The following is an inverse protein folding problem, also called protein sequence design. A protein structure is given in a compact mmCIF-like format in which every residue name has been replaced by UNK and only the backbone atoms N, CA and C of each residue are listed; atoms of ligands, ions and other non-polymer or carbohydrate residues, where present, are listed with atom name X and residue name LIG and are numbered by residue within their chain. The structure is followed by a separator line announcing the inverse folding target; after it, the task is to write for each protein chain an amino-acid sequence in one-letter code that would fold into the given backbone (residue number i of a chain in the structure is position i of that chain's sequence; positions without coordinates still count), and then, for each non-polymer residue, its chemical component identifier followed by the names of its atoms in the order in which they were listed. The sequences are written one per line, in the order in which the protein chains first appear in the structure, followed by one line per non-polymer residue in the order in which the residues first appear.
data_IF_202218981382
#
_entry.id   IF_202218981382
#
_cell.length_a   1.000
_cell.length_b   1.000
_cell.length_c   1.000
_cell.angle_alpha   90.00
_cell.angle_beta   90.00
_cell.angle_gamma   90.00
#
_symmetry.space_group_name_H-M   'P 1'
#
loop_
_entity.id
_entity.type
_entity.pdbx_description
1 polymer ?
#
# COMPACT_ATOMS: atom_id res chain seq x y z
N UNK A 1 9.24 60.60 16.70
CA UNK A 1 7.69 60.50 16.83
C UNK A 1 7.30 60.53 17.44
N UNK A 2 5.88 60.40 17.32
CA UNK A 2 5.33 61.04 18.38
C UNK A 2 4.72 60.09 19.22
N UNK A 3 4.66 60.14 21.03
CA UNK A 3 4.38 58.82 21.73
C UNK A 3 3.50 58.19 21.08
N UNK A 4 2.52 58.50 20.17
CA UNK A 4 0.90 57.71 19.99
C UNK A 4 1.35 56.97 18.97
N UNK A 5 2.36 56.98 17.90
CA UNK A 5 3.07 56.40 17.01
C UNK A 5 3.89 55.20 17.41
N UNK A 6 4.66 55.29 18.09
CA UNK A 6 5.29 54.62 18.82
C UNK A 6 4.81 53.57 19.59
N UNK A 7 3.43 53.92 20.27
CA UNK A 7 2.45 52.86 20.70
C UNK A 7 2.00 52.03 20.02
N UNK A 8 1.51 52.46 19.17
CA UNK A 8 0.66 51.65 18.04
C UNK A 8 1.91 50.39 16.90
N UNK A 9 3.14 51.43 16.81
CA UNK A 9 4.02 50.32 15.96
C UNK A 9 4.75 49.16 16.97
N UNK A 10 4.42 49.22 18.32
CA UNK A 10 4.75 48.28 19.05
C UNK A 10 3.87 47.46 19.07
N UNK A 11 2.43 47.74 19.26
CA UNK A 11 1.01 47.35 19.48
C UNK A 11 1.50 46.20 18.05
N UNK A 12 1.25 46.55 16.59
CA UNK A 12 1.66 45.95 15.09
C UNK A 12 2.44 44.76 15.37
N UNK A 13 4.20 45.41 15.73
CA UNK A 13 5.02 44.52 15.85
C UNK A 13 4.38 43.37 16.94
N UNK A 14 4.08 43.61 17.93
CA UNK A 14 3.25 42.17 18.87
C UNK A 14 2.15 41.48 18.50
N UNK A 15 1.33 41.92 17.40
CA UNK A 15 0.87 41.42 16.49
C UNK A 15 1.49 40.49 15.71
N UNK A 16 2.28 40.98 14.69
CA UNK A 16 2.62 40.51 13.02
C UNK A 16 3.58 39.05 14.28
N UNK A 17 4.33 39.53 15.25
CA UNK A 17 5.41 38.30 16.02
C UNK A 17 4.00 37.37 16.41
N UNK A 18 3.45 37.46 16.96
CA UNK A 18 2.74 36.30 17.55
C UNK A 18 1.46 35.84 16.27
N UNK A 19 1.42 35.92 15.05
CA UNK A 19 1.09 35.82 13.53
C UNK A 19 2.14 34.98 13.27
N UNK A 20 3.83 35.12 12.69
CA UNK A 20 4.49 34.45 12.86
C UNK A 20 4.82 33.08 13.75
N UNK A 21 4.92 33.45 15.44
CA UNK A 21 4.55 32.44 15.68
C UNK A 21 3.50 30.94 15.17
N UNK A 22 2.41 32.10 15.13
CA UNK A 22 1.16 31.07 15.33
C UNK A 22 1.47 29.64 13.74
N UNK A 23 1.96 31.15 12.73
CA UNK A 23 2.32 30.45 11.45
C UNK A 23 3.63 29.35 11.80
N UNK A 24 4.39 29.85 12.07
CA UNK A 24 5.27 28.60 12.38
C UNK A 24 5.13 27.19 13.51
N UNK A 25 3.92 27.36 14.23
CA UNK A 25 3.36 26.58 15.05
C UNK A 25 2.88 25.79 13.89
N UNK A 26 1.93 25.75 13.39
CA UNK A 26 0.70 25.19 12.32
C UNK A 26 2.26 24.73 11.24
N UNK A 27 2.85 25.26 10.82
CA UNK A 27 4.09 24.71 9.55
C UNK A 27 5.01 23.70 9.92
N UNK A 28 5.38 23.96 11.47
CA UNK A 28 6.66 22.81 11.88
C UNK A 28 5.66 21.69 12.87
N UNK A 29 5.02 22.11 13.77
CA UNK A 29 4.39 20.77 14.87
C UNK A 29 2.96 20.24 14.48
N UNK A 30 2.48 21.43 13.51
CA UNK A 30 0.99 20.19 13.17
C UNK A 30 0.59 20.53 11.58
N UNK A 31 1.79 20.49 10.96
CA UNK A 31 1.76 20.14 8.93
C UNK A 31 1.31 19.01 9.51
N UNK A 32 2.04 17.96 9.84
CA UNK A 32 1.24 16.08 9.41
C UNK A 32 0.23 16.14 9.82
N UNK A 33 -0.30 16.47 11.39
CA UNK A 33 -1.78 16.27 11.04
C UNK A 33 -2.62 16.86 10.61
N UNK A 34 -2.50 18.28 9.73
CA UNK A 34 -2.92 18.56 8.47
C UNK A 34 -3.09 18.02 7.42
N UNK A 35 -1.80 17.38 6.98
CA UNK A 35 -1.79 16.05 5.93
C UNK A 35 -2.70 15.13 6.41
N UNK A 36 -2.41 15.01 7.19
CA UNK A 36 -3.26 13.52 7.68
C UNK A 36 -4.88 13.21 7.68
N UNK A 37 -5.22 14.83 7.55
CA UNK A 37 -6.96 14.56 7.28
C UNK A 37 -7.30 13.64 6.48
N UNK A 38 -8.16 13.30 6.58
CA UNK A 38 -9.15 12.64 5.19
C UNK A 38 -10.01 13.43 4.44
N UNK A 39 -10.07 14.45 4.92
CA UNK A 39 -10.61 15.75 4.05
C UNK A 39 -9.83 16.28 3.00
N UNK A 40 -8.54 16.55 3.64
CA UNK A 40 -7.25 16.79 2.49
C UNK A 40 -7.32 16.51 1.04
N UNK A 41 -8.05 16.97 0.16
CA UNK A 41 -8.20 16.93 -1.46
C UNK A 41 -6.65 17.11 -1.83
N UNK A 42 -5.93 18.07 -1.22
CA UNK A 42 -5.00 18.34 -1.86
C UNK A 42 -3.64 17.48 -1.82
N UNK A 43 -3.52 16.36 -1.08
CA UNK A 43 -2.76 15.57 -1.09
C UNK A 43 -3.22 14.56 -1.87
N UNK A 44 -4.33 14.35 -1.78
CA UNK A 44 -5.10 12.94 -2.78
C UNK A 44 -4.66 13.63 -3.95
N UNK A 45 -4.97 14.59 -4.39
CA UNK A 45 -4.54 15.18 -6.05
C UNK A 45 -3.06 15.04 -6.21
N UNK A 46 -2.28 15.49 -5.11
CA UNK A 46 -0.97 15.48 -5.32
C UNK A 46 -0.32 14.03 -5.77
N UNK A 47 -0.78 13.23 -4.84
CA UNK A 47 -0.59 11.69 -4.65
C UNK A 47 -0.71 11.01 -6.01
N UNK A 48 -2.28 11.54 -6.94
CA UNK A 48 -2.94 10.45 -7.66
C UNK A 48 -2.52 11.23 -9.14
N UNK A 49 -1.92 12.29 -8.81
CA UNK A 49 -1.12 13.43 -9.84
C UNK A 49 0.33 13.17 -9.92
N UNK A 50 0.90 11.87 -9.37
CA UNK A 50 2.22 11.12 -10.11
C UNK A 50 2.11 10.05 -10.31
N UNK A 51 2.38 9.52 -11.39
CA UNK A 51 2.24 8.02 -12.15
C UNK A 51 2.83 7.03 -10.70
N UNK A 52 2.08 6.23 -10.04
CA UNK A 52 2.75 5.20 -9.19
C UNK A 52 3.30 4.02 -10.08
N UNK A 53 4.44 3.39 -9.43
CA UNK A 53 5.20 2.34 -10.10
C UNK A 53 4.76 1.38 -10.29
N UNK A 54 4.37 0.31 -11.20
CA UNK A 54 4.03 -0.90 -11.64
C UNK A 54 4.71 -2.07 -10.50
N UNK A 55 3.92 -2.69 -10.21
CA UNK A 55 4.02 -4.53 -9.48
C UNK A 55 4.11 -4.94 -10.45
N UNK A 56 5.23 -6.04 -10.97
CA UNK A 56 6.27 -6.71 -11.54
C UNK A 56 6.02 -8.36 -10.94
N UNK A 57 5.55 -9.50 -11.64
CA UNK A 57 5.90 -10.64 -11.77
C UNK A 57 6.75 -11.00 -12.85
N UNK A 58 7.92 -11.02 -12.70
CA UNK A 58 8.90 -10.95 -14.15
C UNK A 58 8.87 -10.08 -14.68
N UNK A 59 8.69 -10.19 -16.19
CA UNK A 59 8.41 -9.08 -16.67
C UNK A 59 6.82 -8.85 -17.31
N UNK A 60 5.92 -9.20 -15.91
CA UNK A 60 4.89 -9.20 -16.63
C UNK A 60 3.96 -8.11 -15.34
N UNK A 61 3.25 -6.98 -15.75
CA UNK A 61 3.06 -6.02 -14.89
C UNK A 61 1.16 -6.79 -14.21
N UNK A 62 1.79 -6.91 -12.85
CA UNK A 62 0.28 -7.27 -11.95
C UNK A 62 -0.65 -6.30 -11.31
N UNK A 63 0.27 -5.26 -11.32
CA UNK A 63 -0.33 -3.83 -10.86
C UNK A 63 0.43 -2.65 -11.38
N UNK A 64 -0.68 -1.57 -12.46
CA UNK A 64 -0.22 -0.42 -13.77
C UNK A 64 -0.97 0.68 -12.38
N UNK A 65 -0.73 1.94 -13.14
CA UNK A 65 -1.30 3.03 -13.11
C UNK A 65 -1.65 3.58 -14.36
N UNK A 66 -2.62 3.40 -14.94
CA UNK A 66 -3.33 3.80 -16.34
C UNK A 66 -3.83 5.53 -16.49
N UNK A 67 -3.77 6.39 -17.42
CA UNK A 67 -3.96 7.58 -17.17
C UNK A 67 -5.55 8.00 -17.67
N UNK A 68 -5.81 8.69 -16.32
CA UNK A 68 -7.59 8.89 -16.62
C UNK A 68 -7.74 10.56 -17.31
N UNK A 69 -8.62 10.80 -17.82
CA UNK A 69 -9.09 12.22 -17.77
C UNK A 69 -9.48 12.89 -16.60
N UNK A 70 -10.24 12.34 -15.99
CA UNK A 70 -10.54 12.88 -14.48
C UNK A 70 -9.96 13.96 -13.93
N UNK A 71 -10.01 14.45 -12.44
CA UNK A 71 -9.18 14.80 -11.52
C UNK A 71 -8.15 14.69 -11.37
N UNK A 72 -8.13 13.28 -11.38
CA UNK A 72 -7.38 12.15 -10.57
C UNK A 72 -6.43 11.66 -11.70
N UNK A 73 -5.09 12.07 -12.40
CA UNK A 73 -4.65 11.71 -13.30
C UNK A 73 -4.53 10.12 -13.56
N UNK A 74 -3.90 9.78 -12.23
CA UNK A 74 -3.32 7.99 -12.24
C UNK A 74 -4.53 7.34 -11.76
N UNK A 75 -5.09 6.49 -12.97
CA UNK A 75 -5.82 5.31 -11.79
C UNK A 75 -4.83 4.00 -11.85
N UNK A 76 -5.02 3.44 -10.55
CA UNK A 76 -4.74 1.72 -10.50
C UNK A 76 -5.41 0.74 -10.58
N UNK A 77 -4.78 0.00 -11.87
CA UNK A 77 -5.13 -1.61 -12.54
C UNK A 77 -4.56 -2.32 -12.08
N UNK A 78 -5.39 -3.54 -11.68
CA UNK A 78 -4.71 -4.65 -11.26
C UNK A 78 -5.53 -5.65 -12.52
N UNK A 79 -4.53 -5.98 -13.57
CA UNK A 79 -5.15 -6.63 -15.26
C UNK A 79 -5.29 -8.24 -14.64
N UNK A 80 -4.67 -8.82 -13.66
CA UNK A 80 -4.72 -10.02 -13.09
C UNK A 80 -6.05 -9.93 -12.06
N UNK A 81 -6.68 -9.19 -11.30
CA UNK A 81 -7.56 -8.74 -10.49
C UNK A 81 -7.13 -9.85 -9.34
N UNK A 82 -8.53 -10.83 -9.23
CA UNK A 82 -8.00 -11.25 -7.81
C UNK A 82 -7.60 -12.22 -7.56
N UNK A 83 -6.38 -12.85 -8.73
CA UNK A 83 -5.11 -13.92 -8.66
C UNK A 83 -4.30 -13.68 -7.76
N UNK A 84 -4.11 -12.56 -7.98
CA UNK A 84 -2.88 -11.73 -7.35
C UNK A 84 -3.14 -10.74 -6.34
N UNK A 85 -4.48 -10.75 -5.72
CA UNK A 85 -4.90 -9.59 -5.08
C UNK A 85 -4.43 -10.03 -3.54
N UNK A 86 -3.94 -11.62 -3.14
CA UNK A 86 -3.01 -11.67 -1.75
C UNK A 86 -2.07 -11.38 -2.05
N UNK A 87 -1.33 -10.71 -2.90
CA UNK A 87 0.14 -10.48 -3.13
C UNK A 87 0.26 -9.20 -3.04
N UNK A 88 -0.33 -8.48 -4.03
CA UNK A 88 -0.35 -7.21 -4.37
C UNK A 88 -1.19 -6.21 -3.04
N UNK A 89 -2.28 -6.75 -2.38
CA UNK A 89 -3.01 -5.93 -1.77
C UNK A 89 -4.16 -5.10 -2.59
N UNK A 90 -4.74 -3.73 -2.36
CA UNK A 90 -5.16 -2.77 -3.06
C UNK A 90 -4.77 -1.41 -2.45
N UNK A 91 -4.77 -0.62 -3.56
CA UNK A 91 -4.73 0.59 -3.47
C UNK A 91 -5.73 1.69 -3.43
N UNK A 92 -6.35 2.48 -2.65
CA UNK A 92 -7.45 2.97 -2.86
C UNK A 92 -7.52 4.45 -2.11
N UNK A 93 -8.56 5.36 -2.89
CA UNK A 93 -8.46 6.82 -2.07
C UNK A 93 -9.47 6.85 -0.28
N UNK A 94 -9.94 5.59 -0.30
CA UNK A 94 -11.09 5.58 0.89
C UNK A 94 -9.94 4.96 1.97
N UNK A 95 -9.89 4.14 1.68
CA UNK A 95 -8.82 3.04 2.28
C UNK A 95 -7.69 2.57 2.25
N UNK A 96 -7.09 3.91 1.44
CA UNK A 96 -5.49 3.66 1.60
C UNK A 96 -4.92 2.47 0.96
N UNK A 97 -3.78 1.85 1.72
CA UNK A 97 -2.96 0.83 1.04
C UNK A 97 -2.60 -0.15 1.58
N UNK A 98 -3.09 -1.82 1.06
CA UNK A 98 -2.91 -2.99 2.14
C UNK A 98 -1.86 -3.99 0.97
N UNK A 99 -1.32 -4.75 2.08
CA UNK A 99 -0.47 -6.05 1.15
C UNK A 99 0.92 -5.19 0.73
N UNK A 100 1.98 -5.28 -1.00
CA UNK A 100 2.74 -4.87 -1.51
C UNK A 100 2.52 -3.47 -1.37
N UNK A 101 1.35 -3.09 -1.87
CA UNK A 101 0.80 -1.57 -2.11
C UNK A 101 1.26 -1.20 -0.65
N UNK A 102 0.88 -1.42 0.20
CA UNK A 102 1.33 -0.90 1.81
C UNK A 102 2.61 -0.74 1.79
N UNK A 103 3.70 -2.12 1.73
CA UNK A 103 4.95 -2.31 2.27
C UNK A 103 6.08 -1.47 1.56
N UNK A 104 5.33 -1.17 -0.10
CA UNK A 104 6.25 -0.60 -0.77
C UNK A 104 6.03 0.56 -1.50
N UNK A 105 4.79 1.13 -0.38
CA UNK A 105 4.34 2.81 -0.70
C UNK A 105 5.62 3.43 -1.32
N UNK A 106 6.54 3.98 -0.22
CA UNK A 106 7.70 4.34 -0.69
C UNK A 106 8.72 4.12 -1.68
N UNK A 107 8.48 3.36 -2.97
CA UNK A 107 8.94 2.71 -3.85
C UNK A 107 8.15 3.13 -5.20
N UNK A 108 6.79 2.48 -4.74
CA UNK A 108 5.39 3.25 -5.05
C UNK A 108 5.07 4.35 -5.90
N UNK A 109 5.43 4.84 -4.36
CA UNK A 109 5.08 6.59 -4.81
C UNK A 109 6.38 7.18 -5.33
N UNK A 110 7.31 7.10 -5.18
CA UNK A 110 8.50 7.24 -5.33
C UNK A 110 8.68 8.85 -4.27
N UNK A 111 8.50 8.24 -2.99
CA UNK A 111 9.06 8.93 -1.86
C UNK A 111 9.64 8.64 -0.85
N UNK A 112 10.45 7.42 -1.17
CA UNK A 112 11.53 6.41 -1.15
C UNK A 112 12.66 7.10 -0.86
N UNK A 113 13.95 7.16 0.37
CA UNK A 113 14.97 7.63 0.34
C UNK A 113 16.01 7.61 -0.27
N UNK A 114 15.77 6.59 -0.92
CA UNK A 114 16.51 5.86 -2.53
C UNK A 114 16.17 7.04 -3.66
N UNK A 115 15.68 7.48 -3.80
CA UNK A 115 15.23 8.38 -4.76
C UNK A 115 15.78 10.36 -4.67
N UNK A 116 16.01 10.37 -3.25
CA UNK A 116 16.55 11.51 -3.36
C UNK A 116 17.07 12.20 -4.35
N UNK A 117 18.14 12.10 -4.51
CA UNK A 117 19.10 12.42 -5.66
C UNK A 117 18.26 12.85 -7.23
N UNK A 118 17.69 11.62 -7.48
CA UNK A 118 16.83 11.54 -8.35
C UNK A 118 15.26 12.31 -8.81
N UNK A 119 14.66 13.16 -7.55
CA UNK A 119 13.51 13.57 -7.40
C UNK A 119 14.50 14.98 -7.35
N UNK A 120 15.29 15.24 -6.88
CA UNK A 120 15.95 16.51 -6.86
C UNK A 120 16.08 17.19 -8.68
N UNK A 121 16.88 16.25 -9.20
CA UNK A 121 17.28 16.57 -10.55
C UNK A 121 16.18 16.42 -11.17
N UNK A 122 14.94 15.72 -11.28
CA UNK A 122 13.79 16.47 -11.97
C UNK A 122 13.16 16.76 -11.35
N UNK A 123 13.11 17.70 -10.55
CA UNK A 123 12.30 18.89 -9.94
C UNK A 123 12.93 19.90 -10.54
N UNK A 124 14.79 20.20 -10.79
CA UNK A 124 15.47 21.20 -11.13
C UNK A 124 15.16 20.78 -12.79
N UNK A 125 14.59 19.64 -13.57
CA UNK A 125 14.40 19.36 -14.29
C UNK A 125 13.27 19.79 -15.24
N UNK A 126 12.30 19.98 -14.27
CA UNK A 126 10.62 19.90 -14.60
C UNK A 126 10.01 18.78 -14.99
N UNK A 127 10.30 17.43 -14.75
CA UNK A 127 10.01 16.18 -14.98
C UNK A 127 9.13 16.09 -13.99
N UNK A 128 7.76 15.21 -13.70
CA UNK A 128 7.06 14.85 -12.98
C UNK A 128 7.62 13.60 -12.56
N UNK A 129 7.59 13.75 -11.14
CA UNK A 129 8.13 12.67 -10.28
C UNK A 129 7.11 10.94 -10.71
N UNK A 130 8.26 10.16 -10.78
CA UNK A 130 7.37 8.64 -11.22
C UNK A 130 7.91 8.10 -10.20
N UNK A 131 7.07 6.96 -9.97
CA UNK A 131 7.16 6.09 -8.65
C UNK A 131 8.07 4.88 -9.21
N UNK A 132 8.80 3.79 -8.56
CA UNK A 132 10.19 3.37 -8.59
C UNK A 132 9.14 1.87 -9.15
N UNK A 133 9.32 1.31 -10.25
CA UNK A 133 8.83 -0.66 -9.86
C UNK A 133 9.28 -1.75 -8.87
N UNK A 134 8.66 -2.65 -8.60
CA UNK A 134 8.45 -3.61 -7.57
C UNK A 134 8.56 -4.54 -8.40
N UNK A 135 9.81 -5.65 -8.67
CA UNK A 135 9.64 -6.72 -8.68
C UNK A 135 9.98 -7.99 -7.86
N UNK A 136 8.30 -8.56 -7.33
CA UNK A 136 8.29 -9.54 -6.48
C UNK A 136 8.98 -10.93 -7.34
N UNK A 137 9.21 -11.64 -6.10
CA UNK A 137 9.79 -13.07 -6.35
C UNK A 137 8.72 -14.03 -6.72
N UNK A 138 7.10 -13.70 -6.64
CA UNK A 138 6.00 -14.51 -7.30
C UNK A 138 6.98 -15.37 -8.77
N UNK A 139 6.18 -16.27 -9.00
CA UNK A 139 6.30 -17.33 -10.81
C UNK A 139 4.97 -17.09 -10.97
N UNK A 140 4.52 -16.61 -12.47
CA UNK A 140 3.26 -16.20 -13.09
C UNK A 140 2.89 -18.16 -12.89
N UNK A 141 3.61 -19.12 -14.02
CA UNK A 141 3.23 -20.00 -13.89
C UNK A 141 3.10 -21.05 -12.22
N UNK A 142 3.87 -20.94 -11.60
CA UNK A 142 3.12 -21.39 -9.67
C UNK A 142 2.33 -20.63 -9.69
N UNK A 143 2.01 -19.02 -9.62
CA UNK A 143 0.83 -18.60 -9.00
C UNK A 143 -0.62 -19.06 -9.53
N UNK A 144 -0.50 -19.40 -11.23
CA UNK A 144 -1.56 -19.80 -11.94
C UNK A 144 -1.89 -21.33 -11.67
N UNK A 145 -0.82 -22.12 -11.63
CA UNK A 145 -1.49 -23.55 -10.96
C UNK A 145 -1.54 -23.68 -9.48
N UNK A 146 -1.42 -22.95 -8.70
CA UNK A 146 -1.95 -22.76 -7.04
C UNK A 146 -3.45 -22.34 -7.59
N UNK A 147 -3.31 -21.29 -8.01
CA UNK A 147 -4.69 -20.44 -8.03
C UNK A 147 -5.92 -21.47 -8.86
N UNK A 148 -5.46 -22.33 -9.99
CA UNK A 148 -6.02 -23.10 -10.51
C UNK A 148 -6.54 -24.37 -8.75
N UNK A 149 -5.82 -24.92 -8.52
CA UNK A 149 -5.91 -25.94 -7.60
C UNK A 149 -6.48 -25.31 -6.27
N UNK A 150 -6.78 -24.15 -6.05
CA UNK A 150 -7.77 -23.67 -5.57
C UNK A 150 -8.99 -23.26 -5.82
N UNK A 151 -9.92 -23.58 -6.94
CA UNK A 151 -10.57 -23.02 -7.65
C UNK A 151 -12.16 -23.97 -6.78
N UNK A 152 -13.05 -23.34 -6.18
CA UNK A 152 -14.18 -24.14 -5.62
C UNK A 152 -14.21 -24.53 -4.01
N UNK A 153 -12.59 -24.68 -3.65
CA UNK A 153 -12.62 -24.68 -2.36
C UNK A 153 -11.77 -22.95 -1.26
N UNK A 154 -12.41 -23.16 -0.20
CA UNK A 154 -12.30 -22.01 0.83
C UNK A 154 -10.85 -22.57 1.42
N UNK A 155 -9.49 -21.55 1.27
CA UNK A 155 -8.47 -22.00 1.71
C UNK A 155 -7.20 -21.42 1.01
N UNK A 156 -6.57 -21.78 1.07
CA UNK A 156 -4.85 -20.88 0.87
C UNK A 156 -3.73 -21.26 0.65
N UNK A 157 -2.89 -21.29 -0.33
CA UNK A 157 -1.80 -21.80 -0.65
C UNK A 157 -0.55 -20.85 -1.38
N UNK A 158 0.40 -21.44 -0.81
CA UNK A 158 1.91 -20.62 -0.61
C UNK A 158 2.69 -21.60 -0.81
N UNK A 159 3.75 -21.49 -2.04
CA UNK A 159 5.10 -22.18 -2.30
C UNK A 159 6.31 -21.23 -2.73
N UNK A 160 6.86 -21.72 -1.86
CA UNK A 160 8.69 -21.70 -1.40
C UNK A 160 9.70 -22.14 -2.13
N UNK A 161 10.88 -21.16 -2.62
CA UNK A 161 11.41 -22.33 -2.71
C UNK A 161 12.53 -22.69 -1.73
N UNK A 162 13.01 -23.44 -1.19
CA UNK A 162 13.53 -23.62 0.08
C UNK A 162 15.11 -23.36 0.52
N UNK A 163 15.93 -23.60 -0.91
CA UNK A 163 17.03 -22.74 -0.48
C UNK A 163 17.41 -21.50 -1.13
N UNK A 164 16.72 -20.71 -1.37
CA UNK A 164 16.70 -19.29 -1.17
C UNK A 164 15.72 -18.24 -0.56
N UNK A 165 14.56 -19.01 -0.13
CA UNK A 165 13.79 -18.16 0.82
C UNK A 165 12.68 -17.77 -0.24
N UNK A 166 12.52 -17.73 -1.65
CA UNK A 166 11.46 -17.29 -2.84
C UNK A 166 10.24 -17.35 -1.91
N UNK A 167 9.34 -16.47 -2.35
CA UNK A 167 7.92 -16.66 -2.28
C UNK A 167 7.58 -17.15 -3.64
N UNK A 168 7.33 -17.95 -4.10
CA UNK A 168 7.48 -18.27 -5.74
C UNK A 168 5.72 -18.54 -6.34
N UNK A 169 4.62 -18.54 -5.02
CA UNK A 169 3.22 -18.23 -4.79
C UNK A 169 2.31 -18.18 -3.72
N UNK A 170 1.68 -17.39 -3.96
CA UNK A 170 0.57 -16.89 -2.83
C UNK A 170 -0.61 -16.37 -3.06
N UNK A 171 -1.75 -17.46 -2.86
CA UNK A 171 -2.78 -17.49 -3.57
C UNK A 171 -4.05 -17.74 -2.45
N UNK A 172 -5.51 -17.45 -2.30
CA UNK A 172 -6.42 -17.73 -1.49
C UNK A 172 -7.80 -17.47 -2.33
N UNK A 173 -8.59 -18.25 -1.35
CA UNK A 173 -10.09 -18.71 -2.25
C UNK A 173 -11.18 -18.29 -1.07
N UNK A 174 -12.04 -17.91 -1.05
CA UNK A 174 -12.01 -17.09 -1.65
C UNK A 174 -11.83 -15.45 -1.68
N UNK A 175 -10.84 -14.60 -3.13
CA UNK A 175 -10.01 -13.67 -3.25
C UNK A 175 -11.25 -12.40 -3.45
N UNK A 176 -10.63 -11.29 -3.80
CA UNK A 176 -11.76 -10.39 -4.20
C UNK A 176 -11.15 -9.27 -4.98
N UNK A 177 -11.45 -8.60 -6.08
CA UNK A 177 -11.04 -8.03 -7.48
C UNK A 177 -10.70 -6.63 -6.20
N UNK A 178 -9.00 -6.37 -6.73
CA UNK A 178 -8.69 -4.93 -6.23
C UNK A 178 -9.20 -3.74 -6.98
N UNK A 179 -9.39 -3.91 -8.32
CA UNK A 179 -10.08 -3.06 -9.07
C UNK A 179 -10.95 -2.04 -8.81
N UNK A 180 -12.31 -2.58 -8.11
CA UNK A 180 -13.35 -2.15 -7.15
C UNK A 180 -13.12 -1.47 -6.58
N UNK A 181 -11.86 -1.91 -5.34
CA UNK A 181 -11.20 -0.77 -4.57
C UNK A 181 -10.58 0.53 -5.14
N UNK A 182 -9.66 0.08 -6.37
CA UNK A 182 -8.92 1.42 -6.68
C UNK A 182 -9.49 2.52 -7.23
N UNK A 183 -10.96 1.83 -7.56
CA UNK A 183 -12.21 3.03 -8.57
C UNK A 183 -11.68 4.19 -7.53
N UNK A 184 -11.76 5.25 -8.56
CA UNK A 184 -11.92 7.04 -8.54
C UNK A 184 -13.66 7.54 -7.71
N UNK A 185 -14.63 6.52 -7.65
CA UNK A 185 -15.79 6.49 -6.79
C UNK A 185 -15.64 6.06 -5.29
N UNK A 186 -15.64 6.92 -4.78
CA UNK A 186 -15.39 6.57 -2.71
C UNK A 186 -17.05 5.97 -2.61
N UNK A 187 -18.21 6.29 -3.41
CA UNK A 187 -19.46 5.25 -3.31
C UNK A 187 -19.10 4.13 -4.14
N UNK A 188 -19.02 3.24 -4.74
CA UNK A 188 -18.40 1.91 -5.27
C UNK A 188 -17.26 1.54 -4.36
N UNK A 189 -16.75 2.25 -4.20
CA UNK A 189 -15.55 1.85 -3.17
C UNK A 189 -15.78 1.32 -1.74
N UNK A 190 -17.10 1.67 -1.10
CA UNK A 190 -17.55 1.98 0.36
C UNK A 190 -18.16 0.52 -0.03
N UNK A 191 -19.22 0.25 -1.04
CA UNK A 191 -20.20 -0.37 -1.01
C UNK A 191 -19.67 -1.71 -1.25
N UNK A 192 -18.66 -1.87 -2.09
CA UNK A 192 -17.94 -2.82 -2.12
C UNK A 192 -17.03 -3.68 -1.00
N UNK A 193 -16.48 -2.59 -0.46
CA UNK A 193 -15.40 -2.75 0.95
C UNK A 193 -16.47 -3.45 2.25
N UNK A 194 -17.94 -2.76 2.09
CA UNK A 194 -19.15 -3.08 3.12
C UNK A 194 -19.22 -4.52 2.56
N UNK A 195 -19.88 -4.74 1.12
CA UNK A 195 -19.80 -6.23 0.68
C UNK A 195 -19.03 -7.38 1.53
N UNK A 196 -17.12 -6.96 1.04
CA UNK A 196 -16.23 -7.84 1.81
C UNK A 196 -15.97 -8.07 3.08
N UNK A 197 -16.26 -7.18 3.83
CA UNK A 197 -16.53 -7.11 5.10
C UNK A 197 -17.62 -7.84 5.85
N UNK A 198 -18.80 -7.76 5.49
CA UNK A 198 -19.83 -8.48 5.62
C UNK A 198 -20.06 -10.03 5.02
N UNK A 199 -19.12 -10.50 4.17
CA UNK A 199 -18.94 -11.52 3.59
C UNK A 199 -18.35 -12.49 5.06
N UNK A 200 -18.85 -13.24 4.74
CA UNK A 200 -19.01 -14.57 6.00
C UNK A 200 -17.83 -15.59 5.39
N UNK A 201 -17.22 -15.63 4.14
CA UNK A 201 -16.35 -15.94 3.72
C UNK A 201 -14.80 -15.10 4.23
N UNK A 202 -14.54 -14.29 4.58
CA UNK A 202 -13.74 -12.92 5.06
C UNK A 202 -12.75 -12.73 3.71
N UNK A 203 -12.95 -12.43 2.77
CA UNK A 203 -12.05 -12.50 1.08
C UNK A 203 -10.93 -11.11 1.28
N UNK A 204 -11.61 -10.25 2.30
CA UNK A 204 -10.07 -9.52 2.21
C UNK A 204 -9.05 -10.12 3.50
N UNK A 205 -9.32 -10.95 4.17
CA UNK A 205 -8.35 -11.35 4.56
C UNK A 205 -7.01 -11.83 4.08
N UNK A 206 -5.94 -11.80 4.27
CA UNK A 206 -4.91 -12.60 3.45
C UNK A 206 -4.45 -13.77 4.24
N UNK A 207 -5.23 -14.68 4.46
CA UNK A 207 -4.83 -16.30 4.80
C UNK A 207 -3.49 -16.73 4.21
N UNK A 208 -2.86 -17.03 3.72
CA UNK A 208 -1.68 -17.49 3.83
C UNK A 208 -0.69 -16.76 4.58
N UNK A 209 -0.85 -15.32 5.01
CA UNK A 209 -0.03 -14.62 6.15
C UNK A 209 -0.34 -14.59 7.52
N UNK A 210 -1.59 -14.61 7.28
CA UNK A 210 -2.74 -14.58 8.87
C UNK A 210 -2.98 -15.08 9.73
N UNK A 211 -4.11 -16.37 8.71
CA UNK A 211 -4.86 -16.87 9.14
C UNK A 211 -4.30 -18.35 9.95
N UNK A 212 -4.33 -17.97 11.57
CA UNK A 212 -4.01 -18.96 12.09
C UNK A 212 -5.08 -20.54 12.61
N UNK A 213 -4.21 -21.59 11.16
CA UNK A 213 -5.22 -22.39 11.24
C UNK A 213 -4.49 -23.32 12.40
N UNK A 214 -5.30 -24.50 12.95
CA UNK A 214 -4.62 -25.46 13.76
C UNK A 214 -3.93 -26.40 12.82
N UNK A 215 -2.76 -26.78 12.88
CA UNK A 215 -2.12 -27.42 11.66
C UNK A 215 -2.08 -29.12 12.06
N UNK A 216 -2.95 -29.70 13.04
CA UNK A 216 -2.88 -30.97 12.77
C UNK A 216 -1.74 -31.90 12.47
N UNK A 217 -1.66 -32.94 11.97
CA UNK A 217 -0.77 -33.67 11.58
C UNK A 217 -0.01 -32.90 10.89
N UNK A 218 0.52 -31.66 10.30
CA UNK A 218 1.43 -31.31 9.66
C UNK A 218 1.92 -30.65 10.61
N UNK A 219 2.44 -30.38 11.70
CA UNK A 219 3.12 -29.95 12.89
C UNK A 219 3.56 -31.57 14.11
N UNK A 220 3.02 -32.56 13.66
CA UNK A 220 3.79 -33.95 13.90
C UNK A 220 5.64 -33.80 13.72
N UNK A 221 5.67 -33.49 12.12
CA UNK A 221 7.45 -32.97 12.06
C UNK A 221 7.95 -32.58 12.83
N UNK A 222 7.65 -31.23 13.66
CA UNK A 222 7.86 -30.15 14.49
C UNK A 222 7.95 -31.38 16.05
N UNK A 223 6.98 -31.71 15.95
CA UNK A 223 7.44 -32.50 17.52
C UNK A 223 8.21 -33.73 17.28
N UNK A 224 8.47 -34.69 15.92
CA UNK A 224 8.99 -36.15 15.66
C UNK A 224 10.63 -35.28 15.77
N UNK A 225 11.00 -33.86 15.23
CA UNK A 225 12.24 -33.23 14.95
C UNK A 225 12.51 -32.65 16.79
N UNK A 226 11.65 -32.26 17.69
CA UNK A 226 12.34 -31.99 19.08
C UNK A 226 12.55 -33.34 19.94
N UNK A 227 11.30 -34.01 19.74
CA UNK A 227 12.13 -35.42 20.33
C UNK A 227 13.68 -35.93 19.97
N UNK A 228 12.98 -36.12 18.88
CA UNK A 228 15.09 -36.63 18.47
C UNK A 228 16.12 -35.91 18.62
N UNK A 229 15.61 -34.50 18.41
CA UNK A 229 16.76 -33.34 18.68
C UNK A 229 16.90 -33.54 20.78
N UNK A 230 15.79 -34.26 21.34
CA UNK A 230 15.78 -34.16 22.63
C UNK A 230 17.09 -35.25 22.85
N UNK A 231 17.27 -36.12 22.32
CA UNK A 231 18.68 -37.30 22.68
C UNK A 231 17.89 -38.79 23.50
N UNK A 232 16.61 -38.96 24.00
CA UNK A 232 16.08 -40.12 24.38
C UNK A 232 15.40 -41.15 23.40
N UNK A 233 14.96 -40.10 22.14
CA UNK A 233 14.53 -40.92 21.11
C UNK A 233 15.73 -41.32 19.83
N UNK A 234 15.50 -42.71 18.98
CA UNK A 234 16.67 -42.94 17.83
C UNK A 234 15.48 -43.41 16.61
#
# INVERSE_FOLDING_TARGET
MTRSIRRISIALAILLIALLANVTFIQVFRSDDYRARADNQRVLLEEYGRQRGPLLTGPEPIALSEQTKGALKWLRVYPSGEEYASVTGFYSIVYGATGLERTENGVLSGSSDLFFVDRLQQLIAGRQPRGGAVTTTIDAAVQDAAWAGLTGVQGAAFAIEPSTGRILAQVQSPSFDPNQLSSHDPQTIREYYDELINDPSQPLINRPIVALNPPGSTFKLVTAAAALSSGPFT
#
